data_IF_078880513752
#
_entry.id   IF_078880513752
#
_cell.length_a   1.000
_cell.length_b   1.000
_cell.length_c   1.000
_cell.angle_alpha   90.00
_cell.angle_beta   90.00
_cell.angle_gamma   90.00
#
_symmetry.space_group_name_H-M   'P 1'
#
loop_
_entity.id
_entity.type
_entity.pdbx_description
1 polymer ?
#
# COMPACT_ATOMS: atom_id res chain seq x y z
N UNK A 1 28.53 9.24 -12.00
CA UNK A 1 27.15 9.06 -11.78
C UNK A 1 26.52 10.65 -11.50
N UNK A 2 25.92 11.35 -12.26
CA UNK A 2 25.94 12.77 -12.15
C UNK A 2 24.46 12.65 -11.25
N UNK A 3 24.53 12.79 -9.88
CA UNK A 3 23.22 13.24 -9.22
C UNK A 3 21.98 14.07 -9.15
N UNK A 4 20.90 13.79 -10.38
CA UNK A 4 20.31 14.99 -9.73
C UNK A 4 19.73 14.78 -8.65
N UNK A 5 19.15 16.42 -8.59
CA UNK A 5 18.66 16.88 -7.14
C UNK A 5 17.76 15.46 -6.69
N UNK A 6 17.20 15.29 -5.44
CA UNK A 6 16.34 14.57 -5.09
C UNK A 6 14.78 14.63 -5.89
N UNK A 7 14.91 15.96 -5.18
CA UNK A 7 13.94 16.27 -6.17
C UNK A 7 13.01 16.50 -7.77
N UNK A 8 14.30 16.43 -8.31
CA UNK A 8 14.34 16.12 -9.85
C UNK A 8 14.08 15.04 -10.03
N UNK A 9 14.72 13.97 -10.02
CA UNK A 9 14.85 12.68 -9.56
C UNK A 9 13.47 11.98 -9.73
N UNK A 10 12.88 12.49 -8.47
CA UNK A 10 11.28 12.12 -7.95
C UNK A 10 10.54 12.81 -9.08
N UNK A 11 10.59 13.98 -9.37
CA UNK A 11 9.98 14.31 -10.71
C UNK A 11 10.06 13.38 -12.49
N UNK A 12 10.74 12.82 -12.38
CA UNK A 12 10.99 11.85 -13.53
C UNK A 12 9.57 11.16 -13.71
N UNK A 13 9.45 10.48 -14.68
CA UNK A 13 8.60 9.37 -15.60
C UNK A 13 9.52 8.15 -15.05
N UNK A 14 10.60 8.15 -15.16
CA UNK A 14 11.39 7.28 -14.65
C UNK A 14 11.53 6.64 -13.60
N UNK A 15 12.12 5.48 -12.86
CA UNK A 15 11.38 4.82 -11.54
C UNK A 15 13.12 4.56 -11.74
N UNK A 16 14.08 4.78 -10.33
CA UNK A 16 15.23 3.99 -10.07
C UNK A 16 15.17 3.22 -8.66
N UNK A 17 14.80 1.93 -8.92
CA UNK A 17 14.75 0.95 -7.89
C UNK A 17 15.76 0.86 -6.60
N UNK A 18 16.84 1.25 -6.84
CA UNK A 18 17.85 1.49 -6.20
C UNK A 18 18.07 2.43 -5.19
N UNK A 19 17.77 4.06 -5.71
CA UNK A 19 17.29 4.92 -5.25
C UNK A 19 16.17 4.96 -4.17
N UNK A 20 14.86 4.61 -4.98
CA UNK A 20 14.08 4.57 -4.26
C UNK A 20 13.96 3.62 -2.40
N UNK A 21 14.23 2.68 -2.68
CA UNK A 21 15.14 2.16 -1.69
C UNK A 21 16.12 2.78 -0.78
N UNK A 22 16.89 2.85 -1.20
CA UNK A 22 18.33 4.08 -0.55
C UNK A 22 17.41 5.31 0.36
N UNK A 23 16.53 6.25 -0.27
CA UNK A 23 16.01 7.03 -0.15
C UNK A 23 15.12 6.70 1.25
N UNK A 24 14.25 5.83 1.14
CA UNK A 24 13.10 5.13 2.31
C UNK A 24 14.04 4.67 3.45
N UNK A 25 15.00 4.08 3.44
CA UNK A 25 15.84 3.51 4.28
C UNK A 25 16.48 4.79 4.96
N UNK A 26 17.05 5.95 4.37
CA UNK A 26 17.25 6.73 4.93
C UNK A 26 16.87 8.34 5.39
N UNK A 27 15.18 8.37 5.20
CA UNK A 27 14.76 8.87 5.70
C UNK A 27 13.55 8.07 6.54
N UNK A 28 12.83 7.14 6.57
CA UNK A 28 11.68 6.84 6.82
C UNK A 28 12.22 5.39 7.98
N UNK A 29 13.02 4.62 7.67
CA UNK A 29 13.86 3.48 8.36
C UNK A 29 12.98 2.38 8.28
N UNK A 30 13.42 1.30 8.85
CA UNK A 30 12.48 -0.12 8.98
C UNK A 30 13.46 -1.05 7.93
N UNK A 31 12.45 -2.38 7.76
CA UNK A 31 12.68 -3.35 7.33
C UNK A 31 13.46 -3.27 5.91
N UNK A 32 13.83 -4.46 4.92
CA UNK A 32 14.47 -4.29 3.83
C UNK A 32 12.90 -4.13 2.84
N UNK A 33 11.86 -4.02 2.76
CA UNK A 33 10.59 -4.50 2.35
C UNK A 33 9.57 -3.31 2.49
N UNK A 34 9.39 -3.40 3.88
CA UNK A 34 8.56 -2.53 4.70
C UNK A 34 9.24 -1.36 5.51
N UNK A 35 8.67 0.02 5.04
CA UNK A 35 9.36 1.15 6.16
C UNK A 35 8.93 1.92 6.94
N UNK A 36 9.10 1.83 7.79
CA UNK A 36 8.18 2.09 8.82
C UNK A 36 8.69 1.23 10.05
N UNK A 37 8.06 2.29 11.43
CA UNK A 37 8.43 2.20 12.87
C UNK A 37 7.23 0.91 13.42
N UNK A 38 5.85 0.84 12.78
CA UNK A 38 4.97 -0.36 13.22
C UNK A 38 3.62 0.93 13.96
N UNK A 39 3.98 1.60 14.31
CA UNK A 39 3.10 2.54 14.95
C UNK A 39 2.41 3.50 14.08
N UNK A 40 2.56 3.94 12.48
CA UNK A 40 2.03 4.90 11.60
C UNK A 40 0.78 3.94 11.70
N UNK A 41 -0.16 5.00 11.27
CA UNK A 41 -1.40 4.64 11.42
C UNK A 41 -2.17 4.57 9.76
N UNK A 42 -1.16 5.02 8.85
CA UNK A 42 -0.96 4.52 7.36
C UNK A 42 -0.06 3.56 6.83
N UNK A 43 -0.34 2.69 6.35
CA UNK A 43 0.69 1.88 5.26
C UNK A 43 0.06 2.13 3.81
N UNK A 44 1.55 2.97 2.95
CA UNK A 44 0.98 3.06 1.70
C UNK A 44 1.72 1.98 0.67
N UNK A 45 1.20 1.42 -0.07
CA UNK A 45 1.99 0.65 -1.04
C UNK A 45 1.91 0.94 -2.40
N UNK A 46 2.92 0.90 -3.19
CA UNK A 46 3.02 1.08 -4.34
C UNK A 46 3.80 0.14 -5.01
N UNK A 47 4.22 0.58 -6.42
CA UNK A 47 4.95 -0.34 -7.41
C UNK A 47 4.80 -2.14 -7.40
N UNK A 48 3.07 -1.89 -7.98
CA UNK A 48 3.24 -3.43 -8.34
C UNK A 48 3.72 -3.70 -9.82
N UNK A 49 2.99 -2.77 -10.83
CA UNK A 49 3.31 -2.94 -12.60
C UNK A 49 4.29 -1.79 -13.12
N UNK A 50 4.91 -1.92 -14.15
CA UNK A 50 5.82 -0.54 -14.83
C UNK A 50 5.29 0.60 -14.52
N UNK A 51 4.18 0.79 -14.76
CA UNK A 51 2.58 1.73 -14.77
C UNK A 51 2.87 2.57 -13.58
N UNK A 52 2.75 2.00 -12.37
CA UNK A 52 2.87 2.32 -11.37
C UNK A 52 4.08 3.17 -11.18
N UNK A 53 5.43 3.59 -12.22
CA UNK A 53 6.13 4.40 -12.14
C UNK A 53 5.87 5.97 -11.48
N UNK A 54 5.36 6.70 -12.13
CA UNK A 54 4.87 7.87 -11.41
C UNK A 54 4.04 7.70 -9.86
N UNK A 55 3.63 6.96 -9.77
CA UNK A 55 2.53 6.68 -8.36
C UNK A 55 3.93 6.20 -7.39
N UNK A 56 4.93 5.29 -7.86
CA UNK A 56 6.24 5.52 -7.12
C UNK A 56 6.79 6.60 -6.90
N UNK A 57 7.43 7.01 -7.71
CA UNK A 57 8.50 8.46 -8.13
C UNK A 57 7.57 9.55 -6.87
N UNK A 58 5.75 9.91 -6.44
CA UNK A 58 5.11 10.39 -5.95
C UNK A 58 5.10 9.95 -4.41
N UNK A 59 4.78 8.77 -4.38
CA UNK A 59 5.13 8.60 -2.79
C UNK A 59 6.62 8.81 -2.24
N UNK A 60 7.21 8.52 -2.68
CA UNK A 60 8.51 8.57 -2.70
C UNK A 60 9.25 10.61 -2.41
N UNK A 61 8.17 11.16 -3.48
CA UNK A 61 8.18 13.12 -3.13
C UNK A 61 7.54 13.05 -1.92
N UNK A 62 6.77 12.44 -1.66
CA UNK A 62 5.85 12.73 -0.03
C UNK A 62 6.43 12.56 0.77
N UNK A 63 7.47 11.39 1.56
CA UNK A 63 8.36 10.82 2.02
C UNK A 63 9.47 11.62 2.48
N UNK A 64 10.04 12.20 0.94
CA UNK A 64 11.03 12.82 0.88
C UNK A 64 10.40 14.41 1.47
N UNK A 65 9.57 15.29 1.22
CA UNK A 65 9.21 16.78 1.25
C UNK A 65 8.79 16.32 2.86
N UNK A 66 8.12 15.39 3.59
CA UNK A 66 7.84 15.16 4.64
C UNK A 66 8.55 15.32 5.50
N UNK A 67 9.84 14.55 5.31
CA UNK A 67 11.32 14.19 5.82
C UNK A 67 11.99 15.97 6.37
N UNK A 68 11.57 16.39 5.20
CA UNK A 68 12.59 17.49 4.69
C UNK A 68 12.17 19.05 5.38
N UNK A 69 9.97 18.43 6.00
CA UNK A 69 9.56 19.91 6.77
C UNK A 69 8.78 20.28 5.67
N UNK A 70 9.04 20.32 4.34
CA UNK A 70 8.20 20.86 3.42
C UNK A 70 6.92 20.48 3.32
N UNK A 71 6.21 19.79 3.92
CA UNK A 71 5.10 19.08 3.60
C UNK A 71 4.53 18.53 5.01
N UNK A 72 3.73 19.18 5.04
CA UNK A 72 2.69 18.55 6.34
C UNK A 72 1.73 17.36 5.98
N UNK A 73 2.66 16.32 6.29
CA UNK A 73 1.68 14.47 6.06
C UNK A 73 1.62 14.25 7.30
N UNK A 74 1.25 13.41 7.93
CA UNK A 74 1.28 12.44 8.71
C UNK A 74 2.06 11.52 8.90
N UNK A 75 2.59 10.41 9.55
CA UNK A 75 3.54 9.76 9.10
C UNK A 75 3.46 8.33 9.02
N UNK A 76 4.25 7.78 8.25
CA UNK A 76 3.29 6.60 7.04
C UNK A 76 4.56 5.56 6.95
N UNK A 77 4.28 4.16 7.13
CA UNK A 77 4.61 3.11 6.89
C UNK A 77 4.78 2.93 5.19
N UNK A 78 5.45 2.72 4.61
CA UNK A 78 5.62 2.31 2.96
C UNK A 78 6.09 0.54 2.84
N UNK A 79 5.66 0.59 1.56
CA UNK A 79 6.12 -0.38 0.54
C UNK A 79 6.53 -0.17 -0.55
N UNK A 80 7.39 1.02 -0.90
CA UNK A 80 7.63 1.97 -2.25
C UNK A 80 7.42 0.65 -4.02
N UNK A 81 7.85 -0.36 -3.49
CA UNK A 81 8.01 -1.15 -5.02
C UNK A 81 7.54 -2.39 -4.25
N UNK A 82 5.97 -3.16 -4.18
CA UNK A 82 5.82 -4.26 -3.60
C UNK A 82 6.54 -5.54 -4.07
N UNK A 83 6.00 -5.27 -5.83
CA UNK A 83 6.56 -6.30 -6.85
C UNK A 83 8.09 -6.02 -7.27
N UNK A 84 8.93 -5.76 -7.12
CA UNK A 84 10.40 -5.34 -7.62
C UNK A 84 10.64 -5.75 -9.26
N UNK A 85 10.26 -7.41 -9.30
CA UNK A 85 10.21 -7.86 -10.14
C UNK A 85 9.59 -7.53 -11.79
N UNK A 86 7.99 -7.38 -11.27
CA UNK A 86 6.90 -7.21 -12.26
C UNK A 86 7.11 -5.77 -12.29
N UNK A 87 7.22 -4.87 -11.75
CA UNK A 87 7.72 -3.58 -12.00
C UNK A 87 9.20 -3.05 -12.03
N UNK A 88 10.02 -3.98 -13.14
CA UNK A 88 11.47 -3.84 -13.85
C UNK A 88 10.63 -4.24 -15.16
N UNK A 89 10.61 -5.99 -14.89
CA UNK A 89 10.99 -6.44 -15.85
C UNK A 89 8.88 -6.51 -16.50
N UNK A 90 8.15 -5.62 -16.01
CA UNK A 90 6.82 -6.09 -16.39
C UNK A 90 6.05 -7.50 -16.24
N UNK A 91 4.84 -7.66 -16.23
CA UNK A 91 3.90 -8.80 -16.05
C UNK A 91 4.78 -10.45 -16.92
N UNK A 92 4.97 -11.23 -17.01
CA UNK A 92 6.03 -12.30 -17.38
C UNK A 92 5.04 -12.69 -18.34
N UNK A 93 4.69 -12.19 -19.63
CA UNK A 93 3.97 -13.19 -20.64
C UNK A 93 4.71 -14.42 -20.94
N UNK A 94 3.76 -15.60 -20.07
CA UNK A 94 4.04 -16.93 -20.25
C UNK A 94 4.83 -17.47 -19.63
N UNK A 95 4.49 -18.37 -17.90
CA UNK A 95 5.46 -19.14 -17.46
C UNK A 95 6.34 -18.47 -16.58
N UNK A 96 6.11 -18.46 -15.30
CA UNK A 96 7.02 -18.21 -14.00
C UNK A 96 7.19 -17.36 -12.98
N UNK A 97 7.09 -16.14 -13.42
CA UNK A 97 6.74 -14.82 -12.66
C UNK A 97 5.11 -14.58 -12.52
N UNK A 98 5.06 -14.39 -11.16
CA UNK A 98 3.84 -14.51 -9.99
C UNK A 98 3.03 -12.98 -10.86
N UNK A 99 2.43 -13.16 -12.06
CA UNK A 99 1.68 -11.66 -12.22
C UNK A 99 0.56 -11.25 -10.68
N UNK A 100 0.10 -12.14 -10.13
CA UNK A 100 -0.51 -12.26 -9.03
C UNK A 100 0.19 -12.08 -7.76
N UNK A 101 0.42 -10.37 -7.12
CA UNK A 101 0.61 -10.40 -6.05
C UNK A 101 -0.62 -10.19 -5.34
N UNK A 102 -0.90 -11.41 -5.26
CA UNK A 102 -1.82 -11.37 -4.14
C UNK A 102 -1.80 -11.71 -2.72
N UNK A 103 -2.65 -10.68 -2.26
CA UNK A 103 -2.45 -9.96 -0.62
C UNK A 103 -3.35 -11.13 -0.15
N UNK A 104 -4.50 -11.96 -0.83
CA UNK A 104 -5.14 -12.96 -0.45
C UNK A 104 -5.13 -14.43 0.07
N UNK A 105 -3.82 -14.50 -1.05
CA UNK A 105 -3.37 -15.85 -1.34
C UNK A 105 -2.20 -16.13 -0.42
N UNK A 106 -1.53 -14.81 -1.01
CA UNK A 106 -0.51 -15.16 -0.14
C UNK A 106 1.00 -15.60 -0.24
N UNK A 107 1.11 -15.90 -1.82
CA UNK A 107 1.75 -17.12 -2.70
C UNK A 107 3.22 -16.95 -2.47
N UNK A 108 4.02 -15.52 -2.39
CA UNK A 108 4.89 -15.04 -2.08
C UNK A 108 5.75 -14.22 -0.95
N UNK A 109 6.87 -14.76 -0.84
CA UNK A 109 7.70 -14.35 0.44
C UNK A 109 7.65 -12.77 1.01
N UNK A 110 7.32 -11.85 -0.30
CA UNK A 110 6.89 -10.48 -0.24
C UNK A 110 5.52 -10.24 0.20
N UNK A 111 4.85 -11.18 -0.07
CA UNK A 111 3.35 -10.98 0.30
C UNK A 111 2.85 -11.08 1.63
N UNK A 112 3.70 -12.34 2.05
CA UNK A 112 3.70 -13.27 3.37
C UNK A 112 4.28 -12.01 4.29
N UNK A 113 5.17 -11.56 3.69
CA UNK A 113 6.39 -9.95 4.92
C UNK A 113 5.06 -8.95 5.39
N UNK A 114 4.84 -8.42 4.27
CA UNK A 114 4.37 -7.39 3.96
C UNK A 114 2.69 -7.41 5.15
N UNK A 115 2.20 -8.75 4.75
CA UNK A 115 1.19 -9.11 5.83
C UNK A 115 1.38 -9.40 6.98
N UNK A 116 2.57 -9.96 6.99
CA UNK A 116 3.34 -10.05 8.75
C UNK A 116 3.21 -8.70 9.44
N UNK A 117 3.45 -7.57 8.75
CA UNK A 117 3.73 -6.09 9.16
C UNK A 117 2.67 -5.53 9.39
N UNK A 118 1.47 -6.22 8.45
CA UNK A 118 0.24 -5.30 8.31
C UNK A 118 -0.30 -6.00 9.93
N UNK A 119 -0.53 -7.16 9.77
CA UNK A 119 -1.15 -7.78 11.08
C UNK A 119 -0.09 -7.17 12.34
N UNK A 120 0.83 -6.84 12.54
CA UNK A 120 1.33 -5.90 13.83
C UNK A 120 1.33 -4.94 14.05
N UNK A 121 1.35 -4.07 13.21
CA UNK A 121 1.40 -2.83 12.67
C UNK A 121 -0.26 -2.30 12.80
N UNK A 122 -1.00 -3.08 12.70
CA UNK A 122 -2.70 -2.68 12.70
C UNK A 122 -2.82 -1.43 11.91
N UNK A 123 -2.26 -0.91 10.64
CA UNK A 123 -2.62 0.58 10.88
C UNK A 123 -4.23 0.59 10.07
N UNK A 124 -4.36 1.76 10.67
CA UNK A 124 -6.38 2.10 10.07
C UNK A 124 -6.39 2.83 8.67
N UNK A 125 -5.68 2.84 8.16
CA UNK A 125 -5.81 2.87 6.35
C UNK A 125 -4.37 2.52 5.82
N UNK A 126 -4.82 1.61 4.33
CA UNK A 126 -4.28 1.12 3.51
C UNK A 126 -4.03 1.89 2.19
N UNK A 127 -3.22 2.75 1.94
CA UNK A 127 -3.32 3.61 0.61
C UNK A 127 -2.34 2.91 -0.19
N UNK A 128 -3.34 2.48 -1.16
CA UNK A 128 -2.79 1.66 -2.71
C UNK A 128 -2.59 2.80 -3.49
N UNK A 129 -1.04 3.28 -4.36
CA UNK A 129 -0.77 4.07 -5.23
C UNK A 129 -0.48 3.24 -6.60
N UNK A 130 -1.42 3.37 -7.48
CA UNK A 130 -1.22 2.82 -8.97
C UNK A 130 -0.85 3.99 -9.87
N UNK A 131 -0.44 3.54 -11.15
CA UNK A 131 -0.15 4.05 -11.99
C UNK A 131 -2.13 4.18 -13.00
N UNK A 132 -2.48 5.30 -13.77
CA UNK A 132 -3.85 5.89 -13.92
C UNK A 132 -3.83 6.87 -15.08
N UNK A 133 -4.99 6.65 -15.83
CA UNK A 133 -4.89 7.66 -17.11
C UNK A 133 -5.01 8.97 -16.37
N UNK A 134 -6.08 9.43 -15.57
CA UNK A 134 -5.99 10.78 -14.68
C UNK A 134 -5.35 10.44 -13.25
N UNK A 135 -5.83 11.81 -12.72
CA UNK A 135 -5.42 11.64 -11.15
C UNK A 135 -6.89 11.59 -10.64
N UNK A 136 -6.98 10.33 -10.04
CA UNK A 136 -8.54 9.92 -9.10
C UNK A 136 -8.01 9.68 -7.86
N UNK A 137 -8.69 9.78 -6.67
CA UNK A 137 -8.52 9.30 -5.54
C UNK A 137 -10.08 8.37 -5.15
N UNK A 138 -10.23 7.40 -4.92
CA UNK A 138 -11.82 6.47 -4.51
C UNK A 138 -10.99 5.62 -2.97
N UNK A 139 -11.90 5.14 -2.33
CA UNK A 139 -12.23 4.85 -1.13
C UNK A 139 -12.93 3.89 -1.30
N UNK A 140 -12.55 2.53 -0.30
CA UNK A 140 -13.42 1.48 -0.27
C UNK A 140 -14.56 0.94 0.35
N UNK A 141 -14.57 1.41 1.25
CA UNK A 141 -15.49 1.37 3.11
C UNK A 141 -16.50 2.98 2.48
N UNK A 142 -17.37 3.34 2.90
CA UNK A 142 -18.34 4.18 2.99
C UNK A 142 -18.06 5.31 3.45
N UNK A 143 -17.80 5.26 4.87
CA UNK A 143 -17.31 6.15 6.22
C UNK A 143 -15.60 6.88 5.31
N UNK A 144 -14.88 6.03 5.18
CA UNK A 144 -13.40 6.95 4.47
C UNK A 144 -14.02 7.43 3.17
N UNK A 145 -15.58 6.97 2.12
CA UNK A 145 -15.76 7.91 1.07
C UNK A 145 -16.58 9.36 1.47
N UNK A 146 -17.25 8.66 2.54
CA UNK A 146 -17.47 9.91 3.19
C UNK A 146 -16.61 11.52 3.90
N UNK A 147 -15.82 11.01 4.78
CA UNK A 147 -14.98 11.65 5.66
C UNK A 147 -13.65 12.36 4.42
N UNK A 148 -13.79 11.44 3.44
CA UNK A 148 -12.21 12.17 2.48
C UNK A 148 -12.73 12.99 1.30
N UNK A 149 -14.61 13.16 0.75
CA UNK A 149 -15.22 13.32 -0.39
C UNK A 149 -14.84 13.19 -1.77
N UNK A 150 -14.82 11.45 -1.38
CA UNK A 150 -14.25 10.88 -2.61
C UNK A 150 -15.21 9.52 -2.99
N UNK A 151 -15.12 9.04 -4.15
CA UNK A 151 -15.93 8.30 -4.91
C UNK A 151 -15.42 6.60 -3.62
N UNK A 152 -16.45 6.26 -3.53
CA UNK A 152 -16.84 4.56 -2.93
C UNK A 152 -16.43 4.03 -4.40
N UNK A 153 -16.05 2.71 -4.01
CA UNK A 153 -15.61 1.87 -4.78
C UNK A 153 -15.88 0.13 -4.15
N UNK A 154 -15.94 -0.85 -4.69
CA UNK A 154 -16.11 -1.98 -4.52
C UNK A 154 -14.95 -3.22 -5.74
N UNK A 155 -13.81 -2.89 -4.64
CA UNK A 155 -12.44 -3.53 -5.06
C UNK A 155 -12.49 -5.35 -5.41
N UNK A 156 -11.90 -6.12 -6.16
CA UNK A 156 -12.22 -7.04 -6.36
C UNK A 156 -11.00 -7.95 -5.02
N UNK A 157 -12.08 -8.56 -4.48
CA UNK A 157 -11.09 -9.55 -2.86
C UNK A 157 -9.17 -9.50 -3.48
N UNK A 158 -9.06 -9.82 -4.95
CA UNK A 158 -7.71 -10.25 -5.23
C UNK A 158 -6.58 -8.86 -5.79
N UNK A 159 -7.10 -8.00 -5.24
CA UNK A 159 -6.29 -6.76 -5.20
C UNK A 159 -6.04 -5.98 -4.54
N UNK A 160 -5.04 -5.72 -4.38
CA UNK A 160 -3.86 -5.09 -2.81
C UNK A 160 -5.47 -4.30 -2.03
N UNK A 161 -6.06 -3.42 -2.80
CA UNK A 161 -6.92 -2.80 -1.84
C UNK A 161 -7.48 -3.88 -1.63
N UNK A 162 -8.51 -4.76 -2.27
CA UNK A 162 -9.70 -5.34 -1.70
C UNK A 162 -9.23 -6.34 -0.23
N UNK A 163 -7.82 -6.93 -0.65
CA UNK A 163 -7.84 -8.27 0.32
C UNK A 163 -7.59 -7.21 1.61
N UNK A 164 -6.52 -6.03 1.55
CA UNK A 164 -6.78 -5.02 2.91
C UNK A 164 -7.81 -4.69 3.31
N UNK A 165 -8.73 -4.40 2.59
CA UNK A 165 -10.54 -3.74 3.07
C UNK A 165 -10.99 -5.02 3.80
N UNK A 166 -10.96 -6.48 3.49
CA UNK A 166 -11.27 -7.69 4.05
C UNK A 166 -10.83 -7.85 5.35
N UNK A 167 -9.54 -6.58 5.72
CA UNK A 167 -9.02 -6.71 6.98
C UNK A 167 -9.40 -5.58 8.04
N UNK A 168 -8.83 -5.22 8.99
CA UNK A 168 -9.15 -3.98 9.89
C UNK A 168 -8.56 -2.74 9.28
N UNK A 169 -8.39 -2.35 8.05
CA UNK A 169 -8.06 -0.74 7.71
C UNK A 169 -9.15 -0.37 6.82
N UNK A 170 -9.55 1.01 6.50
CA UNK A 170 -9.87 1.43 5.32
C UNK A 170 -8.53 1.57 4.23
N UNK A 171 -9.50 1.17 2.81
CA UNK A 171 -8.88 1.09 1.40
C UNK A 171 -8.93 2.61 1.24
N UNK A 172 -7.72 3.04 0.60
CA UNK A 172 -7.31 4.30 -0.22
C UNK A 172 -6.73 3.95 -1.70
N UNK A 173 -7.41 3.86 -2.60
CA UNK A 173 -6.76 4.12 -3.97
C UNK A 173 -6.51 5.52 -4.71
N UNK A 174 -5.37 5.85 -4.55
CA UNK A 174 -4.54 7.09 -5.67
C UNK A 174 -4.08 6.87 -6.80
N UNK A 175 -4.86 7.46 -7.98
CA UNK A 175 -4.15 6.96 -9.70
C UNK A 175 -3.44 7.69 -10.05
N UNK A 176 -2.43 7.72 -10.39
CA UNK A 176 -1.37 9.01 -10.70
C UNK A 176 -1.19 8.79 -12.43
N UNK A 177 -1.45 9.52 -13.20
CA UNK A 177 -1.22 9.84 -14.81
C UNK A 177 0.28 9.54 -15.06
N UNK A 178 0.44 8.94 -16.31
CA UNK A 178 1.75 8.74 -16.37
C UNK A 178 2.91 9.86 -16.32
N UNK A 179 2.56 11.26 -16.66
CA UNK A 179 2.92 12.55 -16.69
C UNK A 179 2.54 13.62 -15.64
N UNK A 180 2.49 13.30 -14.33
CA UNK A 180 1.42 14.74 -13.39
C UNK A 180 2.35 15.74 -13.97
N UNK A 181 1.79 16.92 -14.59
CA UNK A 181 2.39 18.17 -14.69
C UNK A 181 2.61 18.85 -13.76
N UNK A 182 2.05 18.20 -13.10
CA UNK A 182 2.25 19.37 -11.39
C UNK A 182 2.07 18.40 -9.79
N UNK A 183 2.98 17.56 -10.54
CA UNK A 183 3.12 16.54 -9.14
C UNK A 183 3.48 17.08 -8.08
N UNK A 184 3.83 18.65 -7.42
CA UNK A 184 3.83 19.62 -6.16
C UNK A 184 2.32 20.35 -5.61
N UNK A 185 1.15 20.14 -6.85
CA UNK A 185 -0.30 20.47 -6.31
C UNK A 185 -0.85 19.16 -6.33
N UNK A 186 -0.58 18.03 -6.65
CA UNK A 186 -0.70 16.70 -6.39
C UNK A 186 -0.20 16.18 -4.64
N UNK A 187 1.17 16.04 -4.68
CA UNK A 187 1.44 15.80 -3.60
C UNK A 187 1.17 16.51 -2.25
N UNK A 188 0.88 17.90 -2.48
CA UNK A 188 -0.15 18.72 -1.38
C UNK A 188 -1.29 18.04 -0.93
N UNK A 189 -1.96 18.33 -2.33
CA UNK A 189 -3.19 17.55 -1.91
C UNK A 189 -3.45 15.97 -1.17
N UNK A 190 -2.55 15.19 -1.51
CA UNK A 190 -2.59 14.05 -1.34
C UNK A 190 -2.27 14.03 0.49
N UNK A 191 -0.55 15.08 0.35
CA UNK A 191 -0.46 15.41 2.00
C UNK A 191 -1.95 15.62 2.78
N UNK A 192 -2.97 16.34 1.88
CA UNK A 192 -4.38 17.27 3.30
C UNK A 192 -5.19 15.79 3.42
N UNK A 193 -5.08 14.96 2.25
CA UNK A 193 -5.77 13.45 2.36
C UNK A 193 -5.49 12.77 3.48
N UNK A 194 -4.68 12.45 3.35
CA UNK A 194 -3.67 11.65 4.48
C UNK A 194 -4.09 11.85 5.91
N UNK A 195 -4.13 13.42 5.86
CA UNK A 195 -4.07 14.03 7.38
C UNK A 195 -5.25 13.85 7.44
N UNK A 196 -6.28 13.80 6.74
CA UNK A 196 -7.78 13.20 7.23
C UNK A 196 -8.06 11.65 7.19
N UNK A 197 -7.63 11.24 6.65
CA UNK A 197 -7.22 10.02 6.47
C UNK A 197 -6.70 9.05 7.63
N UNK A 198 -5.51 9.61 8.11
CA UNK A 198 -5.08 9.32 9.44
C UNK A 198 -6.07 9.71 10.86
N UNK A 199 -7.32 10.11 10.54
CA UNK A 199 -7.83 10.37 11.59
C UNK A 199 -9.18 9.25 11.66
N UNK A 200 -9.47 8.51 10.89
CA UNK A 200 -9.92 7.29 10.45
C UNK A 200 -9.79 6.59 11.61
N UNK A 201 -11.22 5.94 12.02
CA UNK A 201 -11.61 5.31 13.24
C UNK A 201 -10.65 3.75 12.41
N UNK A 202 -10.30 2.96 13.51
CA UNK A 202 -10.52 1.51 13.23
C UNK A 202 -11.30 0.55 12.61
N UNK A 203 -11.41 -0.38 11.59
CA UNK A 203 -12.17 -0.65 10.94
C UNK A 203 -12.48 -2.16 11.83
N UNK A 204 -13.69 -2.10 12.64
CA UNK A 204 -14.42 -3.24 13.72
C UNK A 204 -15.01 -4.34 12.49
N UNK A 205 -13.90 -5.84 12.96
CA UNK A 205 -14.44 -6.85 12.25
C UNK A 205 -14.87 -7.83 13.67
N UNK A 206 -15.55 -8.40 13.52
CA UNK A 206 -16.42 -9.66 14.58
C UNK A 206 -15.40 -10.83 14.04
N UNK A 207 -14.71 -11.34 15.42
CA UNK A 207 -14.22 -12.81 15.11
C UNK A 207 -15.47 -14.09 14.92
N UNK A 208 -14.62 -14.70 13.66
CA UNK A 208 -15.15 -16.15 13.44
C UNK A 208 -14.15 -17.17 13.75
N UNK A 209 -14.85 -18.50 14.34
CA UNK A 209 -14.28 -19.52 14.02
C UNK A 209 -14.18 -20.22 12.76
N UNK A 210 -13.16 -20.33 12.20
CA UNK A 210 -12.93 -21.67 11.01
C UNK A 210 -12.02 -22.67 10.95
N UNK A 211 -12.37 -23.88 10.16
CA UNK A 211 -11.59 -24.83 10.11
C UNK A 211 -9.67 -24.74 9.75
N UNK A 212 -9.16 -25.32 10.81
CA UNK A 212 -8.13 -25.12 10.85
C UNK A 212 -7.38 -25.23 9.41
N UNK A 213 -7.11 -24.36 8.38
CA UNK A 213 -6.47 -24.01 7.23
C UNK A 213 -5.09 -23.20 7.89
N UNK A 214 -3.03 -23.35 6.90
CA UNK A 214 -2.90 -22.99 7.06
C UNK A 214 -2.28 -21.48 6.35
N UNK A 215 -3.80 -20.75 5.73
CA UNK A 215 -3.58 -19.73 4.75
C UNK A 215 -4.31 -18.66 5.79
N UNK A 216 -5.28 -19.16 6.63
CA UNK A 216 -5.65 -18.24 7.74
C UNK A 216 -5.07 -18.01 8.81
N UNK A 217 -3.47 -18.94 9.19
CA UNK A 217 -2.71 -18.40 10.07
C UNK A 217 -1.58 -17.40 9.61
N UNK A 218 -2.11 -17.38 8.28
CA UNK A 218 -0.98 -16.36 7.96
C UNK A 218 -1.43 -14.98 7.76
N UNK A 219 -3.17 -14.94 7.60
CA UNK A 219 -4.21 -13.97 7.78
C UNK A 219 -4.12 -13.19 9.24
N UNK A 220 -3.36 -13.91 9.78
CA UNK A 220 -2.96 -13.33 11.44
C UNK A 220 -4.54 -13.87 12.22
N UNK A 221 -4.59 -15.04 11.94
CA UNK A 221 -5.91 -16.07 12.55
C UNK A 221 -4.59 -16.81 13.87
N UNK A 222 -5.36 -16.84 15.05
CA UNK A 222 -5.01 -17.51 16.26
C UNK A 222 -5.40 -18.97 16.21
N UNK A 223 -4.64 -19.97 16.23
CA UNK A 223 -4.56 -21.16 16.61
C UNK A 223 -5.99 -21.73 17.82
N UNK A 224 -6.59 -22.33 17.28
CA UNK A 224 -7.27 -23.05 19.25
C UNK A 224 -7.42 -24.50 18.76
N UNK A 225 -7.67 -25.46 19.60
CA UNK A 225 -7.80 -27.27 19.58
C UNK A 225 -8.11 -27.72 18.33
N UNK A 226 -10.17 -26.79 18.06
CA UNK A 226 -10.43 -27.20 16.92
C UNK A 226 -10.34 -26.70 15.13
N UNK A 227 -9.87 -25.86 15.19
CA UNK A 227 -9.90 -24.35 14.50
C UNK A 227 -8.92 -23.16 14.36
N UNK A 228 -8.88 -22.33 13.68
CA UNK A 228 -8.84 -20.82 14.12
C UNK A 228 -9.74 -20.11 14.34
N UNK A 229 -9.56 -18.82 14.81
CA UNK A 229 -10.27 -17.82 14.73
C UNK A 229 -9.67 -16.59 14.10
N UNK A 230 -10.64 -16.17 13.04
CA UNK A 230 -10.24 -14.95 12.18
C UNK A 230 -10.64 -13.46 13.04
N UNK A 231 -9.92 -12.33 12.91
CA UNK A 231 -10.74 -11.14 13.10
C UNK A 231 -10.74 -10.39 12.01
N UNK A 232 -10.93 -10.55 11.19
CA UNK A 232 -11.22 -10.48 9.76
C UNK A 232 -12.09 -11.51 8.33
N UNK A 233 -12.41 -10.48 7.33
CA UNK A 233 -13.33 -11.10 6.03
C UNK A 233 -13.07 -12.31 5.37
N UNK A 234 -11.61 -12.26 5.07
CA UNK A 234 -10.99 -13.34 4.40
C UNK A 234 -11.10 -14.60 4.10
N UNK A 235 -11.43 -15.21 5.18
CA UNK A 235 -12.07 -16.72 5.35
C UNK A 235 -13.33 -16.82 4.23
N UNK A 236 -14.00 -15.78 3.79
CA UNK A 236 -15.41 -15.80 2.75
C UNK A 236 -14.79 -15.95 1.22
N UNK A 237 -13.72 -15.17 1.27
CA UNK A 237 -13.00 -15.39 0.03
C UNK A 237 -11.92 -16.48 -0.39
N UNK A 238 -11.64 -17.05 0.38
CA UNK A 238 -10.55 -18.21 0.61
C UNK A 238 -11.55 -19.82 0.78
N UNK A 239 -13.09 -19.60 0.76
CA UNK A 239 -13.49 -21.13 1.37
C UNK A 239 -13.72 -22.04 0.05
#
# INVERSE_FOLDING_TARGET
>A
MYHLHPRKALLSTKTCVRYVSALFSSLVGGGPLVYGRGDEPILALSGFYPEDAPAVNLLSLLAYQQARGMLNAPPLAAVPIVNEKAFLEGPAVGGGGDIYFDFLELKTEVAREINRYYHASRPRVVVVFQGGKEFEVVATTDLAAEMLSVKKITPSPHTPEGAFTLKYSHGIVVRIPPNPREFYIISKHIADLLRVAAKLPPVERRPVKVEKRPIYLLHGGKEVEDGVILDNDVHIYLG
#
